data_IF_164229163437
#
_entry.id   IF_164229163437
#
_cell.length_a   1.000
_cell.length_b   1.000
_cell.length_c   1.000
_cell.angle_alpha   90.00
_cell.angle_beta   90.00
_cell.angle_gamma   90.00
#
_symmetry.space_group_name_H-M   'P 1'
#
loop_
_entity.id
_entity.type
_entity.pdbx_description
1 polymer ?
#
# COMPACT_ATOMS: atom_id res chain seq x y z
N UNK A 1 3.67 13.57 11.37
CA UNK A 1 3.85 14.93 10.24
C UNK A 1 2.83 15.56 11.49
N UNK A 2 3.64 17.23 11.74
CA UNK A 2 3.44 17.87 12.59
C UNK A 2 2.65 19.24 11.77
N UNK A 3 1.62 19.79 12.49
CA UNK A 3 1.08 21.36 12.00
C UNK A 3 1.19 22.19 10.62
N UNK A 4 2.72 22.33 11.75
CA UNK A 4 3.63 23.42 11.20
C UNK A 4 4.22 23.06 9.35
N UNK A 5 4.44 21.71 9.58
CA UNK A 5 5.18 21.30 8.67
C UNK A 5 3.94 20.93 6.92
N UNK A 6 2.42 20.94 7.75
CA UNK A 6 1.35 20.22 6.85
C UNK A 6 1.14 21.97 5.81
N UNK A 7 1.30 22.96 7.52
CA UNK A 7 0.80 24.48 7.02
C UNK A 7 1.83 25.01 6.03
N UNK A 8 3.00 24.77 6.09
CA UNK A 8 4.12 25.22 5.20
C UNK A 8 4.00 24.38 3.76
N UNK A 9 3.93 23.22 3.78
CA UNK A 9 3.43 22.29 2.24
C UNK A 9 2.38 22.89 1.90
N UNK A 10 1.22 23.46 2.45
CA UNK A 10 -0.11 24.02 1.71
C UNK A 10 0.10 25.55 1.43
N UNK A 11 1.04 26.31 2.79
CA UNK A 11 1.09 27.59 2.20
C UNK A 11 0.58 27.83 0.46
N UNK A 12 1.63 27.32 -0.81
CA UNK A 12 1.54 27.75 -2.20
C UNK A 12 0.07 27.74 -2.37
N UNK A 13 -0.65 26.94 -1.52
CA UNK A 13 -2.13 26.77 -2.27
C UNK A 13 -2.78 27.50 -2.08
N UNK A 14 -3.27 28.29 -0.64
CA UNK A 14 -3.67 28.96 -0.02
C UNK A 14 -5.07 29.55 -0.75
N UNK A 15 -6.38 29.33 -0.33
CA UNK A 15 -7.08 30.24 -1.08
C UNK A 15 -7.01 30.03 -2.67
N UNK A 16 -6.39 29.22 -3.40
CA UNK A 16 -6.82 28.69 -4.51
C UNK A 16 -8.22 28.09 -4.99
N UNK A 17 -9.06 28.54 -5.84
CA UNK A 17 -9.99 27.57 -6.61
C UNK A 17 -9.32 26.85 -7.37
N UNK A 18 -8.50 27.54 -8.46
CA UNK A 18 -7.71 26.36 -9.24
C UNK A 18 -6.29 26.14 -9.12
N UNK A 19 -5.82 25.18 -9.08
CA UNK A 19 -4.50 24.55 -8.65
C UNK A 19 -3.52 24.48 -9.97
N UNK A 20 -3.72 24.93 -11.13
CA UNK A 20 -2.78 25.54 -12.22
C UNK A 20 -2.43 26.39 -11.87
N UNK A 21 -3.20 27.18 -11.47
CA UNK A 21 -2.68 28.77 -11.09
C UNK A 21 -1.24 28.81 -9.75
N UNK A 22 -1.20 27.98 -9.27
CA UNK A 22 0.05 27.27 -8.91
C UNK A 22 1.23 27.65 -8.98
N UNK A 23 2.19 28.28 -8.58
CA UNK A 23 3.47 28.75 -8.89
C UNK A 23 4.41 27.46 -8.53
N UNK A 24 4.50 26.16 -7.82
CA UNK A 24 4.90 25.57 -7.68
C UNK A 24 3.83 24.04 -7.67
N UNK A 25 4.34 22.88 -7.99
CA UNK A 25 4.06 21.71 -7.81
C UNK A 25 4.58 20.93 -6.70
N UNK A 26 3.36 20.47 -5.71
CA UNK A 26 3.94 19.54 -4.52
C UNK A 26 3.62 18.28 -4.05
N UNK A 27 4.05 17.51 -4.46
CA UNK A 27 3.51 15.95 -3.42
C UNK A 27 3.58 15.26 -2.39
N UNK A 28 2.48 14.98 -1.35
CA UNK A 28 2.93 14.63 0.11
C UNK A 28 1.96 12.87 -0.62
N UNK A 29 2.53 11.89 0.70
CA UNK A 29 2.60 10.66 1.27
C UNK A 29 1.37 11.10 2.58
N UNK A 30 0.12 11.40 2.80
CA UNK A 30 -0.64 11.12 4.56
C UNK A 30 -1.46 10.48 4.33
N UNK A 31 -1.69 10.06 6.03
CA UNK A 31 -2.92 9.81 6.17
C UNK A 31 -4.07 10.38 5.80
N UNK A 32 -5.06 10.02 5.38
CA UNK A 32 -6.53 10.53 5.50
C UNK A 32 -7.21 11.11 6.51
N UNK A 33 -7.08 10.19 7.73
CA UNK A 33 -7.81 11.27 8.98
C UNK A 33 -6.51 12.16 9.26
N UNK A 34 -5.44 11.73 9.25
CA UNK A 34 -4.36 13.15 9.28
C UNK A 34 -4.92 14.21 8.57
N UNK A 35 -4.68 14.04 7.07
CA UNK A 35 -5.50 15.36 6.39
C UNK A 35 -6.67 16.13 6.73
N UNK A 36 -7.54 14.91 7.13
CA UNK A 36 -9.03 15.67 7.41
C UNK A 36 -8.69 16.33 8.61
N UNK A 37 -8.38 16.03 9.74
CA UNK A 37 -7.98 16.58 10.50
C UNK A 37 -7.17 18.20 11.09
N UNK A 38 -6.03 17.57 9.82
CA UNK A 38 -5.55 19.26 9.82
C UNK A 38 -6.35 20.36 9.00
N UNK A 39 -6.94 19.95 7.62
CA UNK A 39 -7.87 20.51 7.32
C UNK A 39 -9.20 21.09 7.59
N UNK A 40 -9.43 20.39 8.59
CA UNK A 40 -10.67 20.65 9.29
C UNK A 40 -10.60 22.23 10.44
N UNK A 41 -9.24 22.03 10.83
CA UNK A 41 -8.99 23.70 12.20
C UNK A 41 -7.96 24.70 11.31
N UNK A 42 -8.02 24.20 10.04
CA UNK A 42 -7.08 25.55 9.29
C UNK A 42 -8.19 26.55 8.60
N UNK A 43 -7.85 27.07 9.10
CA UNK A 43 -8.89 28.42 8.26
C UNK A 43 -8.33 28.85 6.87
N UNK A 44 -7.29 28.80 6.93
CA UNK A 44 -6.24 29.23 5.69
C UNK A 44 -6.55 27.86 3.96
N UNK A 45 -7.03 27.33 4.62
CA UNK A 45 -7.02 25.89 3.68
C UNK A 45 -8.57 25.00 3.77
N UNK A 46 -9.45 26.28 3.84
CA UNK A 46 -11.43 25.94 3.85
C UNK A 46 -11.60 25.37 2.42
N UNK A 47 -11.17 26.04 1.79
CA UNK A 47 -11.24 25.82 -0.36
C UNK A 47 -10.86 24.34 -0.29
N UNK A 48 -9.75 23.89 -0.25
CA UNK A 48 -8.73 22.79 -0.17
C UNK A 48 -9.77 21.58 0.59
N UNK A 49 -10.28 21.77 1.92
CA UNK A 49 -10.65 21.13 3.33
C UNK A 49 -11.53 20.77 2.48
N UNK A 50 -12.83 21.55 2.15
CA UNK A 50 -14.16 21.34 1.43
C UNK A 50 -14.09 20.48 0.08
N UNK A 51 -13.02 20.26 -0.71
CA UNK A 51 -12.64 19.16 -2.03
C UNK A 51 -12.12 17.63 -1.29
N UNK A 52 -11.45 17.78 -0.09
CA UNK A 52 -10.75 16.70 0.59
C UNK A 52 -12.32 15.84 0.98
N UNK A 53 -13.15 16.76 1.96
CA UNK A 53 -14.16 16.04 2.53
C UNK A 53 -15.01 15.32 1.47
N UNK A 54 -15.19 16.11 0.96
CA UNK A 54 -16.10 15.53 -0.80
C UNK A 54 -15.60 14.52 -0.86
N UNK A 55 -14.82 14.62 -1.53
CA UNK A 55 -14.10 13.16 -2.42
C UNK A 55 -14.11 11.91 -1.54
N UNK A 56 -13.70 12.32 -0.09
CA UNK A 56 -13.51 11.37 1.08
C UNK A 56 -15.10 10.64 1.22
N UNK A 57 -15.98 11.24 1.91
CA UNK A 57 -17.64 11.31 2.54
C UNK A 57 -18.99 11.33 1.36
N UNK A 58 -18.75 11.94 0.52
CA UNK A 58 -19.72 12.03 -0.34
C UNK A 58 -19.64 10.67 -1.33
N UNK A 59 -21.11 10.08 -2.06
CA UNK A 59 -21.30 9.54 -2.61
C UNK A 59 -20.74 9.80 -4.04
N UNK A 60 -21.75 11.46 -4.19
CA UNK A 60 -21.59 11.85 -5.51
C UNK A 60 -20.20 12.90 -5.37
N UNK A 61 -19.31 12.26 -6.08
CA UNK A 61 -17.93 13.13 -6.40
C UNK A 61 -17.87 14.05 -7.19
N UNK A 62 -18.26 15.64 -6.84
CA UNK A 62 -17.98 15.99 -7.64
C UNK A 62 -16.32 16.60 -8.83
N UNK A 63 -16.12 17.02 -10.01
CA UNK A 63 -14.52 16.78 -10.24
C UNK A 63 -13.80 17.90 -9.54
N UNK A 64 -12.27 16.73 -8.96
CA UNK A 64 -11.55 17.70 -8.67
C UNK A 64 -11.21 18.80 -9.38
N UNK A 65 -11.21 20.70 -9.07
CA UNK A 65 -10.75 21.49 -9.04
C UNK A 65 -9.27 20.77 -10.26
N UNK A 66 -9.38 21.47 -10.95
CA UNK A 66 -7.53 21.26 -12.23
C UNK A 66 -6.74 21.40 -11.46
N UNK A 67 -5.57 20.67 -11.63
CA UNK A 67 -4.67 20.86 -11.03
C UNK A 67 -4.34 20.09 -9.66
N UNK A 68 -5.53 19.48 -9.12
CA UNK A 68 -5.52 18.93 -7.97
C UNK A 68 -6.11 17.30 -8.39
N UNK A 69 -4.61 16.59 -7.81
CA UNK A 69 -4.90 15.01 -7.78
C UNK A 69 -4.89 14.37 -6.54
N UNK A 70 -5.59 13.84 -6.63
CA UNK A 70 -5.91 12.36 -5.11
C UNK A 70 -5.60 11.35 -5.48
N UNK A 71 -4.79 10.61 -5.16
CA UNK A 71 -4.74 9.22 -5.08
C UNK A 71 -4.81 8.41 -4.01
N UNK A 72 -6.49 7.98 -3.79
CA UNK A 72 -6.93 7.02 -2.54
C UNK A 72 -6.04 5.61 -2.72
N UNK A 73 -4.98 5.21 -1.90
CA UNK A 73 -4.34 3.87 -1.69
C UNK A 73 -5.20 3.22 -1.28
N UNK A 74 -6.05 3.64 -0.21
CA UNK A 74 -6.96 2.46 0.42
C UNK A 74 -7.94 1.66 -0.48
N UNK A 75 -8.66 2.88 -1.27
CA UNK A 75 -8.75 1.73 -2.26
C UNK A 75 -8.36 0.99 -3.42
N UNK A 76 -7.12 0.49 -2.88
CA UNK A 76 -6.40 -0.37 -4.42
C UNK A 76 -6.79 -1.84 -3.27
N UNK A 77 -6.99 -2.62 -4.31
CA UNK A 77 -6.88 -4.55 -3.56
C UNK A 77 -5.63 -4.88 -3.75
N UNK A 78 -4.93 -5.37 -2.91
CA UNK A 78 -3.79 -5.96 -2.73
C UNK A 78 -3.74 -7.03 -3.42
N UNK A 79 -4.56 -7.83 -4.04
CA UNK A 79 -5.26 -9.08 -5.00
C UNK A 79 -5.98 -8.85 -6.11
N UNK A 80 -6.01 -7.74 -6.38
CA UNK A 80 -6.41 -7.31 -7.79
C UNK A 80 -5.79 -7.65 -8.60
N UNK A 81 -5.88 -7.67 -9.76
CA UNK A 81 -5.13 -8.14 -11.30
C UNK A 81 -5.89 -6.76 -12.05
N UNK A 82 -5.73 -5.88 -12.61
CA UNK A 82 -5.79 -5.02 -13.43
C UNK A 82 -4.90 -4.68 -14.60
N UNK A 83 -5.22 -4.65 -15.70
CA UNK A 83 -5.23 -4.33 -17.16
C UNK A 83 -3.76 -5.89 -17.79
N UNK A 84 -4.13 -7.05 -17.05
CA UNK A 84 -3.28 -8.30 -17.71
C UNK A 84 -1.87 -8.15 -16.21
N UNK A 85 -2.13 -6.92 -16.02
CA UNK A 85 -0.58 -7.26 -14.87
C UNK A 85 -0.81 -7.77 -13.58
N UNK A 86 -0.10 -8.33 -12.92
CA UNK A 86 -0.45 -9.47 -11.56
C UNK A 86 -0.18 -8.73 -10.40
N UNK A 87 -1.09 -9.15 -9.27
CA UNK A 87 -1.44 -8.67 -7.91
C UNK A 87 -0.40 -8.37 -7.54
N UNK A 88 -0.34 -7.19 -6.32
CA UNK A 88 0.71 -6.30 -5.66
C UNK A 88 1.24 -7.38 -4.82
N UNK A 89 0.41 -8.67 -4.39
CA UNK A 89 0.44 -9.62 -2.95
C UNK A 89 1.59 -10.36 -4.18
N UNK A 90 1.05 -11.30 -5.71
CA UNK A 90 1.69 -12.47 -6.14
C UNK A 90 3.30 -11.06 -6.50
N UNK A 91 3.45 -10.47 -6.85
CA UNK A 91 4.72 -9.08 -7.20
C UNK A 91 5.67 -9.34 -6.10
N UNK A 92 5.20 -8.74 -4.97
CA UNK A 92 5.76 -8.87 -3.96
C UNK A 92 6.65 -10.77 -3.05
N UNK A 93 5.14 -11.19 -3.22
CA UNK A 93 6.33 -12.43 -2.76
C UNK A 93 7.07 -13.31 -3.89
N UNK A 94 6.97 -13.40 -5.19
CA UNK A 94 7.90 -13.64 -6.00
C UNK A 94 9.45 -12.68 -5.86
N UNK A 95 9.07 -11.23 -5.46
CA UNK A 95 10.54 -10.69 -5.38
C UNK A 95 10.80 -11.01 -3.98
N UNK A 96 9.88 -11.01 -3.32
CA UNK A 96 11.12 -11.95 -1.58
C UNK A 96 11.74 -13.34 -1.66
N UNK A 97 11.01 -13.85 -2.78
CA UNK A 97 11.34 -15.35 -2.65
C UNK A 97 12.58 -15.78 -3.67
N UNK A 98 12.92 -14.48 -4.62
CA UNK A 98 13.96 -14.31 -4.86
C UNK A 98 15.03 -14.88 -4.37
N UNK A 99 15.79 -16.15 -5.40
CA UNK A 99 17.08 -16.95 -5.13
C UNK A 99 18.30 -15.76 -4.40
N UNK A 100 18.25 -14.87 -5.36
CA UNK A 100 19.57 -13.76 -4.97
C UNK A 100 19.50 -13.58 -3.66
N UNK A 101 18.53 -13.33 -3.19
CA UNK A 101 18.33 -12.61 -1.59
C UNK A 101 18.41 -13.72 -0.41
N UNK A 102 18.17 -15.33 -0.55
CA UNK A 102 18.55 -16.10 0.00
C UNK A 102 19.78 -16.70 -0.32
N UNK A 103 20.83 -16.49 -0.86
CA UNK A 103 22.31 -16.33 -0.83
C UNK A 103 23.06 -16.89 0.33
N UNK A 104 22.49 -16.96 1.50
CA UNK A 104 23.44 -17.30 2.30
C UNK A 104 23.27 -18.72 3.01
N UNK A 105 21.69 -19.19 2.72
CA UNK A 105 21.25 -20.21 2.72
C UNK A 105 22.02 -21.70 2.04
N UNK A 106 22.84 -21.53 1.02
CA UNK A 106 23.26 -22.23 0.23
C UNK A 106 24.63 -22.65 1.39
N UNK A 107 25.14 -22.20 2.12
CA UNK A 107 26.35 -22.71 3.17
C UNK A 107 25.54 -22.61 4.18
N UNK A 108 24.50 -22.70 4.79
CA UNK A 108 23.68 -22.57 6.04
C UNK A 108 24.12 -23.94 6.39
N UNK A 109 24.73 -24.96 7.18
CA UNK A 109 24.75 -26.07 8.05
C UNK A 109 23.06 -26.37 8.37
N UNK A 110 22.38 -25.89 8.50
CA UNK A 110 21.17 -26.20 8.68
C UNK A 110 19.88 -25.91 7.73
N UNK A 111 20.33 -25.82 6.11
CA UNK A 111 19.27 -25.81 5.02
C UNK A 111 18.67 -26.66 5.22
N UNK A 112 18.72 -27.97 5.04
CA UNK A 112 18.36 -29.31 5.13
C UNK A 112 17.18 -29.40 6.51
N UNK A 113 16.86 -28.82 7.18
CA UNK A 113 16.37 -28.85 8.31
C UNK A 113 15.29 -27.22 8.51
N UNK A 114 15.77 -26.81 7.63
CA UNK A 114 15.24 -25.02 7.83
C UNK A 114 13.98 -24.79 7.13
N UNK A 115 12.84 -24.82 7.90
CA UNK A 115 11.29 -24.28 7.43
C UNK A 115 11.35 -23.46 6.61
N UNK A 116 12.23 -21.78 7.38
CA UNK A 116 12.21 -21.01 6.03
C UNK A 116 12.91 -21.10 4.76
N UNK A 117 14.02 -21.58 4.62
CA UNK A 117 15.15 -22.46 3.38
C UNK A 117 13.18 -23.22 2.67
N UNK A 118 12.69 -24.44 3.03
CA UNK A 118 11.63 -25.24 2.47
C UNK A 118 10.59 -24.13 2.03
N UNK A 119 9.90 -22.98 3.15
CA UNK A 119 9.05 -22.14 2.45
C UNK A 119 9.40 -21.24 1.19
N UNK A 120 10.31 -20.80 1.46
CA UNK A 120 10.23 -20.30 0.27
C UNK A 120 10.85 -20.80 -0.82
N UNK A 121 11.53 -21.64 -1.32
CA UNK A 121 11.58 -22.95 -2.32
C UNK A 121 10.69 -23.57 -2.39
N UNK A 122 9.57 -23.78 -1.56
CA UNK A 122 7.93 -23.81 -2.24
C UNK A 122 7.40 -22.79 -3.38
N UNK A 123 7.24 -21.53 -2.56
CA UNK A 123 7.22 -20.65 -3.28
C UNK A 123 8.29 -20.47 -5.65
N UNK A 124 9.71 -20.80 -5.08
CA UNK A 124 9.94 -21.11 -6.34
C UNK A 124 9.75 -22.63 -7.21
N UNK A 125 8.81 -23.40 -6.23
CA UNK A 125 9.03 -24.29 -7.39
C UNK A 125 8.02 -24.70 -8.49
N UNK A 126 8.62 -25.12 -9.36
CA UNK A 126 7.62 -24.92 -10.80
C UNK A 126 6.54 -25.80 -10.99
N UNK A 127 6.23 -26.66 -9.83
CA UNK A 127 4.67 -27.69 -10.20
C UNK A 127 4.28 -26.74 -9.14
N UNK A 128 4.55 -26.45 -7.89
CA UNK A 128 3.66 -25.76 -6.52
C UNK A 128 3.62 -24.43 -6.58
N UNK A 129 4.50 -23.86 -6.60
CA UNK A 129 4.28 -22.19 -6.61
C UNK A 129 3.18 -21.52 -7.03
N UNK A 130 2.74 -21.40 -8.26
CA UNK A 130 1.98 -21.06 -8.91
C UNK A 130 0.52 -21.31 -7.95
N UNK A 131 0.18 -22.46 -7.89
CA UNK A 131 -0.61 -23.29 -7.16
C UNK A 131 -0.84 -22.75 -5.99
N UNK A 132 0.41 -22.40 -4.81
CA UNK A 132 0.20 -21.75 -3.74
C UNK A 132 0.02 -20.61 -4.00
N UNK A 133 0.68 -19.47 -4.61
CA UNK A 133 0.25 -18.33 -4.87
C UNK A 133 -1.25 -17.67 -5.00
N UNK A 134 -1.73 -18.75 -5.80
CA UNK A 134 -3.03 -18.38 -6.39
C UNK A 134 -3.92 -19.04 -4.99
N UNK A 135 -3.80 -19.78 -4.15
CA UNK A 135 -4.69 -20.43 -3.12
C UNK A 135 -4.80 -19.09 -2.38
N UNK A 136 -3.04 -18.49 -2.32
CA UNK A 136 -3.16 -17.52 -0.94
C UNK A 136 -3.78 -15.97 -1.74
N UNK A 137 -4.11 -15.71 -3.05
CA UNK A 137 -4.40 -14.90 -3.62
C UNK A 137 -6.03 -14.94 -3.37
N UNK A 138 -6.33 -16.16 -3.31
CA UNK A 138 -7.95 -16.56 -2.76
C UNK A 138 -8.43 -16.26 -1.91
N UNK A 139 -7.54 -17.04 -0.74
CA UNK A 139 -7.71 -16.26 0.53
C UNK A 139 -7.98 -14.87 1.37
N UNK A 140 -6.68 -14.44 0.69
CA UNK A 140 -6.95 -12.63 0.91
C UNK A 140 -7.57 -11.76 0.12
N UNK A 141 -8.52 -12.56 -0.95
CA UNK A 141 -9.56 -11.77 -2.02
C UNK A 141 -11.25 -12.24 -1.23
N UNK A 142 -11.13 -13.01 -0.64
CA UNK A 142 -11.91 -13.51 0.49
C UNK A 142 -12.23 -13.15 1.47
N UNK A 143 -10.99 -12.92 2.30
CA UNK A 143 -11.21 -11.93 3.38
C UNK A 143 -11.75 -10.48 3.29
N UNK A 144 -11.03 -10.10 1.97
CA UNK A 144 -11.19 -8.70 1.54
C UNK A 144 -12.98 -8.50 1.24
N UNK A 145 -13.38 -9.03 0.63
CA UNK A 145 -15.03 -9.38 -0.18
C UNK A 145 -15.98 -9.56 1.01
N UNK A 146 -15.78 -10.70 2.21
CA UNK A 146 -16.41 -10.60 3.21
C UNK A 146 -16.19 -9.45 4.44
N UNK A 147 -15.82 -7.96 4.06
CA UNK A 147 -15.64 -6.63 4.44
C UNK A 147 -14.93 -7.12 5.81
N UNK A 148 -14.39 -8.43 6.38
CA UNK A 148 -13.84 -8.45 7.51
C UNK A 148 -12.35 -8.17 7.59
N UNK A 149 -11.79 -8.01 6.68
CA UNK A 149 -10.30 -7.17 6.43
C UNK A 149 -9.97 -5.96 5.42
N UNK A 150 -9.41 -4.90 5.89
CA UNK A 150 -8.93 -3.77 4.86
C UNK A 150 -7.64 -4.14 4.76
N UNK A 151 -7.29 -5.14 3.65
CA UNK A 151 -5.72 -5.36 3.65
C UNK A 151 -5.01 -4.45 2.99
N UNK A 152 -3.91 -3.51 4.26
CA UNK A 152 -2.73 -2.76 3.69
C UNK A 152 -1.98 -2.90 3.24
N UNK A 153 -0.74 -2.57 2.44
CA UNK A 153 0.31 -2.74 2.08
C UNK A 153 1.51 -3.30 3.70
N UNK A 154 1.05 -2.60 4.44
CA UNK A 154 1.59 -3.33 5.63
C UNK A 154 1.06 -4.62 5.91
N UNK A 155 -0.21 -4.81 6.12
CA UNK A 155 -0.77 -6.16 6.62
C UNK A 155 -0.42 -6.62 5.39
N UNK A 156 0.22 -6.86 4.14
CA UNK A 156 0.67 -7.52 3.27
C UNK A 156 2.12 -8.14 2.89
N UNK A 157 3.05 -7.13 3.88
CA UNK A 157 4.15 -7.30 4.31
C UNK A 157 4.55 -8.13 5.55
N UNK A 158 3.55 -7.84 6.57
CA UNK A 158 3.30 -8.78 7.89
C UNK A 158 3.08 -10.00 7.45
N UNK A 159 2.07 -10.00 6.67
CA UNK A 159 1.58 -11.53 6.23
C UNK A 159 2.70 -12.27 5.12
N UNK A 160 2.96 -11.86 4.37
CA UNK A 160 4.46 -12.32 3.73
C UNK A 160 5.08 -12.72 4.44
N UNK A 161 6.01 -11.75 5.64
CA UNK A 161 7.25 -12.36 6.41
C UNK A 161 6.51 -13.30 7.49
N UNK A 162 5.57 -13.16 7.95
CA UNK A 162 5.08 -14.51 8.81
C UNK A 162 4.92 -15.67 7.93
N UNK A 163 4.34 -15.66 6.85
CA UNK A 163 4.09 -17.27 5.93
C UNK A 163 5.72 -17.49 5.90
N UNK A 164 6.82 -16.52 5.50
CA UNK A 164 8.32 -17.38 4.98
C UNK A 164 8.82 -17.84 6.60
N UNK A 165 8.43 -16.41 7.62
CA UNK A 165 9.76 -17.19 8.69
C UNK A 165 8.83 -17.15 10.26
N UNK A 166 7.79 -17.21 10.11
CA UNK A 166 6.98 -17.09 11.26
C UNK A 166 7.67 -16.23 12.50
N UNK A 167 8.24 -15.04 12.13
CA UNK A 167 9.06 -14.35 13.28
C UNK A 167 10.06 -15.08 13.74
N UNK A 168 10.80 -15.48 13.13
CA UNK A 168 12.00 -16.42 13.36
C UNK A 168 13.07 -15.61 12.60
N UNK A 169 13.96 -15.54 12.79
CA UNK A 169 15.67 -15.16 12.57
C UNK A 169 16.28 -16.10 12.33
N UNK A 170 17.46 -15.88 11.64
CA UNK A 170 18.64 -16.96 11.12
C UNK A 170 19.37 -16.48 12.11
N UNK A 171 19.68 -16.30 13.41
CA UNK A 171 20.29 -15.70 14.36
C UNK A 171 20.55 -17.56 15.07
#
# INVERSE_FOLDING_TARGET
INNQVLDSFFKPFENLKNYNHATEGRVIAINEGRLVEFLSISQNHKVLGGYIEEYFYQEAHSPLPDGLLIINLNLRSVVAVENDEPSLFRKQIKALTQKSLWGKCNSCALVSKCFISYNVESFNDSAAGESIITRMEWLLKTASLKRELHITMRDLRSFIAFTLTRDYSCN
#
